data_IF_007687922979
#
_entry.id   IF_007687922979
#
_cell.length_a   1.000
_cell.length_b   1.000
_cell.length_c   1.000
_cell.angle_alpha   90.00
_cell.angle_beta   90.00
_cell.angle_gamma   90.00
#
_symmetry.space_group_name_H-M   'P 1'
#
loop_
_entity.id
_entity.type
_entity.pdbx_description
1 polymer ?
#
# COMPACT_ATOMS: atom_id res chain seq x y z
N UNK A 1 16.33 -43.17 27.03
CA UNK A 1 17.05 -41.51 26.34
C UNK A 1 15.99 -41.07 25.72
N UNK A 2 15.67 -39.45 26.34
CA UNK A 2 14.91 -38.64 25.79
C UNK A 2 16.33 -37.88 25.41
N UNK A 3 16.38 -37.52 23.80
CA UNK A 3 16.81 -36.93 23.48
C UNK A 3 16.84 -35.61 23.75
N UNK A 4 17.99 -34.45 24.17
CA UNK A 4 17.60 -33.31 24.49
C UNK A 4 17.12 -32.46 23.32
N UNK A 5 16.00 -31.77 23.43
CA UNK A 5 16.02 -31.12 22.68
C UNK A 5 16.64 -29.34 22.41
N UNK A 6 16.98 -29.70 21.23
CA UNK A 6 18.13 -28.38 21.20
C UNK A 6 17.35 -27.27 21.17
N UNK A 7 17.75 -26.17 22.44
CA UNK A 7 17.21 -24.93 22.45
C UNK A 7 17.37 -23.95 20.94
N UNK A 8 15.97 -23.52 20.91
CA UNK A 8 15.99 -22.65 19.62
C UNK A 8 16.77 -21.39 19.66
N UNK A 9 17.25 -20.56 20.58
CA UNK A 9 17.91 -19.43 21.43
C UNK A 9 19.64 -20.13 20.86
N UNK A 10 20.11 -21.82 20.41
CA UNK A 10 21.46 -21.78 20.44
C UNK A 10 22.00 -21.54 19.11
N UNK A 11 21.11 -21.25 17.59
CA UNK A 11 21.17 -20.98 17.24
C UNK A 11 22.18 -19.89 16.60
N UNK A 12 23.59 -19.55 15.45
CA UNK A 12 23.77 -17.94 15.63
C UNK A 12 22.72 -17.85 14.38
N UNK A 13 22.41 -16.20 14.50
CA UNK A 13 21.70 -15.42 13.05
C UNK A 13 22.69 -15.16 12.25
N UNK A 14 21.62 -16.55 11.23
CA UNK A 14 22.30 -16.49 10.04
C UNK A 14 21.92 -15.46 8.78
N UNK A 15 23.23 -14.64 7.93
CA UNK A 15 22.18 -13.50 7.09
C UNK A 15 21.99 -14.00 6.33
N UNK A 16 21.94 -15.58 5.41
CA UNK A 16 21.62 -15.71 4.40
C UNK A 16 21.31 -17.58 4.45
N UNK A 17 19.75 -17.12 5.35
CA UNK A 17 19.72 -18.67 5.46
C UNK A 17 18.56 -19.25 4.38
N UNK A 18 18.81 -19.94 3.88
CA UNK A 18 18.00 -20.79 2.99
C UNK A 18 16.41 -21.62 3.49
N UNK A 19 16.17 -21.97 4.83
CA UNK A 19 15.14 -22.18 5.42
C UNK A 19 14.35 -21.10 6.67
N UNK A 20 13.93 -21.30 7.04
CA UNK A 20 13.20 -20.55 8.55
C UNK A 20 12.71 -21.56 9.01
N UNK A 21 13.33 -21.91 10.29
CA UNK A 21 13.18 -23.19 11.17
C UNK A 21 11.64 -22.62 12.03
N UNK A 22 11.04 -23.22 12.30
CA UNK A 22 9.44 -23.38 13.24
C UNK A 22 9.14 -24.24 13.73
N UNK A 23 8.47 -24.14 15.23
CA UNK A 23 7.84 -25.80 15.87
C UNK A 23 7.10 -25.98 15.12
N UNK A 24 5.92 -27.06 15.36
CA UNK A 24 5.03 -27.45 14.78
C UNK A 24 4.34 -28.09 16.04
N UNK A 25 2.92 -27.93 16.28
CA UNK A 25 2.05 -28.20 17.31
C UNK A 25 2.28 -29.32 18.38
N UNK A 26 3.06 -30.41 17.32
CA UNK A 26 3.63 -31.52 19.05
C UNK A 26 4.99 -31.20 19.16
N UNK A 27 5.37 -29.67 19.47
CA UNK A 27 6.83 -29.63 19.90
C UNK A 27 8.02 -29.78 18.90
N UNK A 28 7.92 -30.30 17.69
CA UNK A 28 8.70 -30.77 17.00
C UNK A 28 9.40 -29.67 15.71
N UNK A 29 10.37 -29.75 15.69
CA UNK A 29 11.48 -28.72 14.54
C UNK A 29 10.90 -28.92 12.97
N UNK A 30 10.18 -27.65 12.66
CA UNK A 30 10.14 -28.12 11.23
C UNK A 30 10.73 -26.66 10.43
N UNK A 31 11.31 -27.05 9.06
CA UNK A 31 11.75 -26.14 8.08
C UNK A 31 10.59 -25.50 7.13
N UNK A 32 10.76 -24.18 6.71
CA UNK A 32 10.16 -23.99 5.66
C UNK A 32 11.44 -22.77 5.11
N UNK A 33 11.33 -23.85 3.54
CA UNK A 33 12.11 -22.89 2.60
C UNK A 33 11.76 -21.11 2.65
N UNK A 34 12.79 -20.20 2.81
CA UNK A 34 12.64 -19.03 2.13
C UNK A 34 11.77 -18.34 0.91
N UNK A 35 11.92 -19.39 -0.28
CA UNK A 35 11.10 -19.48 -1.08
C UNK A 35 9.63 -19.29 -1.19
N UNK A 36 9.31 -20.09 -0.04
CA UNK A 36 7.89 -21.29 -0.05
C UNK A 36 7.59 -19.97 1.44
N UNK A 37 8.34 -19.14 1.88
CA UNK A 37 7.48 -18.68 3.36
C UNK A 37 6.11 -17.80 2.58
N UNK A 38 6.56 -16.92 1.50
CA UNK A 38 5.66 -16.40 1.64
C UNK A 38 4.26 -16.54 0.83
N UNK A 39 4.48 -17.67 0.32
CA UNK A 39 2.68 -18.92 0.10
C UNK A 39 2.38 -19.33 1.10
N UNK A 40 3.26 -19.68 2.26
CA UNK A 40 2.48 -20.16 3.73
C UNK A 40 2.04 -19.14 4.49
N UNK A 41 2.16 -17.50 4.00
CA UNK A 41 1.81 -16.39 4.99
C UNK A 41 0.22 -16.13 4.08
N UNK A 42 0.80 -16.24 2.71
CA UNK A 42 -0.32 -16.36 1.91
C UNK A 42 -1.91 -17.04 2.33
N UNK A 43 -1.41 -18.21 2.08
CA UNK A 43 -2.41 -19.36 2.35
C UNK A 43 -2.99 -19.35 4.08
N UNK A 44 -2.19 -18.85 5.26
CA UNK A 44 -2.57 -18.43 6.48
C UNK A 44 -3.24 -17.10 6.78
N UNK A 45 -3.53 -16.14 5.96
CA UNK A 45 -4.15 -14.81 5.50
C UNK A 45 -4.65 -14.85 4.17
N UNK A 46 -5.81 -15.34 4.07
CA UNK A 46 -6.26 -15.59 2.60
C UNK A 46 -7.19 -14.04 2.29
N UNK A 47 -7.70 -13.17 3.50
CA UNK A 47 -8.09 -11.76 3.50
C UNK A 47 -7.05 -11.05 4.20
N UNK A 48 -6.02 -10.78 3.56
CA UNK A 48 -4.93 -8.96 4.21
C UNK A 48 -6.38 -8.42 4.65
N UNK A 49 -7.13 -8.25 5.81
CA UNK A 49 -7.73 -7.55 6.62
C UNK A 49 -7.17 -6.43 7.39
N UNK A 50 -7.57 -5.55 7.86
CA UNK A 50 -6.81 -4.44 8.84
C UNK A 50 -6.87 -5.10 10.61
N UNK A 51 -7.46 -6.21 10.56
CA UNK A 51 -8.34 -6.43 11.96
C UNK A 51 -7.36 -8.05 12.15
N UNK A 52 -6.90 -8.50 11.20
CA UNK A 52 -5.80 -9.75 11.16
C UNK A 52 -4.86 -10.20 10.46
N UNK A 53 -3.62 -10.39 11.15
CA UNK A 53 -2.20 -10.35 10.58
C UNK A 53 -1.50 -9.39 9.69
N UNK A 54 -2.30 -7.99 9.41
CA UNK A 54 -1.21 -6.87 9.91
C UNK A 54 -0.20 -6.76 9.20
N UNK A 55 -0.23 -7.35 8.00
CA UNK A 55 1.10 -6.53 6.73
C UNK A 55 0.24 -5.92 6.09
N UNK A 56 0.33 -4.13 6.29
CA UNK A 56 -0.08 -2.96 5.45
C UNK A 56 1.89 -2.81 5.09
N UNK A 57 1.80 -2.79 3.57
CA UNK A 57 3.07 -2.85 2.62
C UNK A 57 3.68 -1.32 3.55
N UNK A 58 4.68 -1.49 3.68
CA UNK A 58 5.71 0.25 4.03
C UNK A 58 5.08 0.91 3.17
N UNK A 59 5.17 1.08 2.46
CA UNK A 59 4.65 1.81 1.27
C UNK A 59 3.21 2.32 0.50
N UNK A 60 2.55 0.99 1.31
CA UNK A 60 0.82 1.56 1.11
C UNK A 60 0.56 2.13 2.39
N UNK A 61 1.35 2.63 3.17
CA UNK A 61 0.77 3.85 4.38
C UNK A 61 1.34 5.04 3.09
N UNK A 62 -0.25 5.52 2.36
CA UNK A 62 0.38 6.98 2.17
C UNK A 62 -0.40 7.84 3.05
N UNK A 63 -0.54 7.75 4.32
CA UNK A 63 -1.10 9.03 4.98
C UNK A 63 -0.56 9.08 6.45
N UNK A 64 0.54 9.07 6.73
CA UNK A 64 0.88 9.55 8.01
C UNK A 64 2.64 9.85 8.10
N UNK A 65 3.01 10.53 7.02
CA UNK A 65 4.11 11.48 6.67
C UNK A 65 3.77 12.87 6.75
N UNK A 66 3.98 13.94 7.75
CA UNK A 66 3.28 15.33 7.89
C UNK A 66 3.72 16.23 6.58
N UNK A 67 4.68 15.51 5.87
CA UNK A 67 6.07 16.60 5.75
C UNK A 67 6.55 15.98 4.02
N UNK A 68 5.64 15.19 3.02
CA UNK A 68 5.34 14.92 2.13
C UNK A 68 4.40 15.47 1.02
N UNK A 69 5.08 16.73 0.49
CA UNK A 69 4.21 17.05 -0.55
C UNK A 69 3.84 15.93 -1.92
N UNK A 70 2.80 15.52 -1.88
CA UNK A 70 2.12 14.41 -3.06
C UNK A 70 2.29 15.23 -4.13
N UNK A 71 2.54 14.59 -5.20
CA UNK A 71 2.51 14.67 -7.03
C UNK A 71 1.55 13.43 -6.83
N UNK A 72 0.08 14.19 -7.38
CA UNK A 72 -0.76 13.86 -7.65
C UNK A 72 -0.65 12.88 -8.93
N UNK A 73 0.01 13.58 -10.12
CA UNK A 73 0.55 12.83 -11.48
C UNK A 73 1.22 11.33 -10.87
N UNK A 74 1.67 11.41 -10.19
CA UNK A 74 1.93 9.84 -9.78
C UNK A 74 0.99 8.83 -9.23
N UNK A 75 0.17 9.64 -9.05
CA UNK A 75 -1.12 8.29 -8.66
C UNK A 75 -1.92 7.73 -9.92
N UNK A 76 -1.32 6.88 -10.09
CA UNK A 76 -1.59 6.40 -11.82
C UNK A 76 -2.40 4.87 -11.73
N UNK A 77 -3.08 4.29 -10.68
CA UNK A 77 -3.59 3.42 -9.68
C UNK A 77 -4.61 3.72 -9.39
N UNK A 78 -5.92 2.72 -9.11
CA UNK A 78 -6.87 2.43 -8.59
C UNK A 78 -6.67 2.95 -7.47
N UNK A 79 -7.47 3.62 -6.59
CA UNK A 79 -6.97 4.45 -5.40
C UNK A 79 -8.03 5.19 -4.59
N UNK A 80 -8.42 5.45 -3.55
CA UNK A 80 -8.84 6.55 -3.02
C UNK A 80 -8.41 7.04 -1.76
N UNK A 81 -7.72 8.03 -1.73
CA UNK A 81 -6.56 9.00 -0.82
C UNK A 81 -7.19 10.21 0.08
N UNK A 82 -7.35 10.54 1.00
CA UNK A 82 -7.28 11.59 1.87
C UNK A 82 -6.47 12.17 1.81
N UNK A 83 -6.44 13.82 1.29
CA UNK A 83 -5.38 14.75 1.07
C UNK A 83 -5.32 15.54 2.49
N UNK A 84 -4.63 15.58 3.32
CA UNK A 84 -4.72 16.08 4.57
C UNK A 84 -2.82 17.09 4.42
N UNK A 85 -2.07 17.31 3.32
CA UNK A 85 -1.03 17.84 3.40
C UNK A 85 -0.94 18.77 2.01
N UNK A 86 0.13 19.57 1.53
CA UNK A 86 0.34 20.11 0.37
C UNK A 86 0.19 18.88 -0.46
N UNK A 87 -0.12 19.74 -1.75
CA UNK A 87 0.26 18.36 -2.80
C UNK A 87 0.80 19.00 -4.03
N UNK A 88 1.45 18.61 -4.95
CA UNK A 88 1.81 19.13 -6.83
C UNK A 88 0.81 18.50 -7.51
N UNK A 89 0.78 19.25 -8.40
CA UNK A 89 -0.40 18.99 -9.85
C UNK A 89 -1.70 18.63 -9.80
N UNK A 90 -2.33 19.28 -8.10
CA UNK A 90 -3.84 19.54 -8.31
C UNK A 90 -4.04 20.43 -8.40
N UNK A 91 -5.94 20.73 -8.36
CA UNK A 91 -6.33 21.45 -9.16
C UNK A 91 -6.68 22.80 -8.49
N UNK A 92 -6.01 23.10 -6.93
CA UNK A 92 -5.52 24.00 -6.65
C UNK A 92 -4.39 24.05 -5.92
N UNK A 93 -3.78 25.21 -6.43
CA UNK A 93 -2.16 25.44 -6.17
C UNK A 93 -2.16 25.37 -4.30
N UNK A 94 -1.58 25.14 -3.72
CA UNK A 94 -1.48 25.70 -2.22
C UNK A 94 -2.29 24.60 -1.29
N UNK A 95 -3.94 23.86 -1.89
CA UNK A 95 -4.66 23.59 -1.03
C UNK A 95 -4.34 22.08 -0.22
N UNK A 96 -4.84 22.43 1.15
CA UNK A 96 -4.22 21.25 1.65
C UNK A 96 -5.10 19.73 1.67
N UNK A 97 -6.71 19.80 1.76
CA UNK A 97 -7.58 19.52 2.44
C UNK A 97 -8.62 19.18 0.86
N UNK A 98 -8.53 17.43 0.85
CA UNK A 98 -9.31 16.91 0.05
C UNK A 98 -9.62 15.61 0.28
N UNK A 99 -10.52 15.16 -0.86
CA UNK A 99 -10.24 13.28 -1.38
C UNK A 99 -10.15 13.51 -2.68
N UNK A 100 -9.01 12.51 -2.97
CA UNK A 100 -9.01 12.19 -4.66
C UNK A 100 -9.24 10.73 -4.54
N UNK A 101 -10.09 10.64 -5.59
CA UNK A 101 -10.26 9.10 -6.24
C UNK A 101 -9.31 8.79 -7.34
N UNK A 102 -9.04 7.81 -7.91
CA UNK A 102 -8.11 7.79 -9.19
C UNK A 102 -9.26 5.98 -9.21
N UNK A 103 -9.30 6.04 -10.49
CA UNK A 103 -10.23 5.36 -11.72
C UNK A 103 -9.37 4.46 -12.96
N UNK A 104 -8.88 3.57 -12.78
CA UNK A 104 -7.75 3.28 -14.15
C UNK A 104 -8.58 2.23 -14.56
N UNK A 105 -9.24 2.98 -16.23
CA UNK A 105 -9.03 2.03 -17.38
C UNK A 105 -8.76 1.41 -18.83
N UNK A 106 -8.93 0.43 -19.20
CA UNK A 106 -8.16 0.24 -20.20
C UNK A 106 -7.69 1.21 -21.33
N UNK A 107 -8.49 2.28 -21.38
CA UNK A 107 -7.88 3.05 -22.20
C UNK A 107 -7.44 4.80 -21.69
N UNK A 108 -7.94 4.59 -20.41
CA UNK A 108 -7.63 5.83 -19.34
C UNK A 108 -7.45 5.99 -18.22
N UNK A 109 -7.02 6.99 -17.45
CA UNK A 109 -7.42 7.16 -16.17
C UNK A 109 -8.15 8.59 -15.64
N UNK A 110 -8.87 8.22 -14.85
CA UNK A 110 -9.77 9.23 -14.50
C UNK A 110 -9.08 9.65 -12.85
N UNK A 111 -9.09 10.97 -12.78
CA UNK A 111 -8.47 11.66 -11.40
C UNK A 111 -10.26 12.76 -10.92
N UNK A 112 -10.47 12.55 -9.61
CA UNK A 112 -11.81 12.91 -8.89
C UNK A 112 -11.32 13.02 -7.82
N UNK A 113 -10.70 14.82 -7.68
CA UNK A 113 -10.46 15.68 -6.56
C UNK A 113 -12.04 16.05 -5.59
N UNK A 114 -12.22 15.94 -4.78
CA UNK A 114 -13.02 16.87 -4.27
C UNK A 114 -12.43 17.61 -2.89
N UNK A 115 -12.62 18.96 -3.48
CA UNK A 115 -11.97 19.94 -2.18
C UNK A 115 -13.09 20.62 -1.38
N UNK A 116 -12.71 20.53 -0.33
CA UNK A 116 -13.23 21.49 1.46
C UNK A 116 -14.14 22.49 0.65
N UNK A 117 -13.91 23.50 -0.57
CA UNK A 117 -14.65 24.21 -1.17
C UNK A 117 -15.98 23.96 -1.79
N UNK A 118 -16.66 22.18 -1.70
CA UNK A 118 -17.54 22.00 -2.64
C UNK A 118 -17.55 21.80 -3.70
N UNK A 119 -16.42 21.66 -4.76
CA UNK A 119 -16.03 21.71 -5.67
C UNK A 119 -15.31 20.21 -6.29
N UNK A 120 -16.56 19.69 -7.64
CA UNK A 120 -15.68 18.81 -7.90
C UNK A 120 -14.89 18.97 -9.30
N UNK A 121 -13.31 18.60 -8.94
CA UNK A 121 -12.50 18.78 -10.00
C UNK A 121 -12.38 17.43 -10.73
N UNK A 122 -11.96 17.18 -11.85
CA UNK A 122 -11.68 15.89 -12.71
C UNK A 122 -10.67 16.19 -13.86
N UNK A 123 -9.63 15.20 -14.15
CA UNK A 123 -8.98 15.39 -15.43
C UNK A 123 -8.73 13.67 -15.34
N UNK A 124 -8.16 13.57 -16.67
CA UNK A 124 -7.89 12.19 -16.79
C UNK A 124 -6.05 12.15 -17.72
N UNK A 125 -6.09 10.98 -17.83
CA UNK A 125 -4.62 10.57 -18.59
C UNK A 125 -4.58 9.77 -19.57
N UNK A 126 -5.00 9.65 -20.87
CA UNK A 126 -4.98 8.44 -22.04
C UNK A 126 -3.80 7.61 -22.38
N UNK A 127 -2.47 8.19 -21.61
CA UNK A 127 -0.98 7.78 -21.55
C UNK A 127 -0.76 6.98 -20.61
N UNK A 128 -1.87 6.73 -19.99
CA UNK A 128 -1.47 5.59 -18.63
C UNK A 128 -0.76 6.57 -17.61
N UNK A 129 -0.69 8.12 -17.14
CA UNK A 129 -0.32 8.58 -16.70
C UNK A 129 1.14 9.50 -16.84
N UNK A 130 1.49 9.21 -18.31
CA UNK A 130 2.30 9.58 -18.90
C UNK A 130 2.43 11.24 -19.23
N UNK A 131 1.45 12.03 -19.25
CA UNK A 131 0.60 13.17 -19.60
C UNK A 131 -0.86 13.30 -18.55
N UNK A 132 -1.00 14.54 -18.30
CA UNK A 132 -2.20 14.47 -17.91
C UNK A 132 -2.65 15.91 -18.74
N UNK A 133 -4.45 15.63 -18.81
CA UNK A 133 -5.00 17.24 -18.99
C UNK A 133 -5.32 18.15 -17.97
N UNK A 134 -5.44 19.53 -17.91
CA UNK A 134 -5.92 20.11 -17.03
C UNK A 134 -6.78 19.86 -16.14
N UNK A 135 -7.49 19.86 -15.13
CA UNK A 135 -7.95 20.15 -14.34
C UNK A 135 -9.20 20.85 -14.86
N UNK A 136 -10.32 20.30 -14.44
CA UNK A 136 -11.82 20.56 -14.81
C UNK A 136 -12.44 20.97 -13.62
N UNK A 137 -13.68 21.65 -13.37
CA UNK A 137 -13.98 21.76 -12.29
C UNK A 137 -15.69 21.93 -12.32
N UNK A 138 -16.39 21.13 -11.51
CA UNK A 138 -18.06 21.38 -11.31
C UNK A 138 -18.11 21.79 -10.28
N UNK A 139 -19.16 22.26 -9.53
CA UNK A 139 -19.73 23.14 -8.49
C UNK A 139 -21.28 22.79 -8.28
N UNK A 140 -21.58 22.29 -7.45
CA UNK A 140 -22.69 21.43 -6.87
C UNK A 140 -23.39 22.82 -6.12
N UNK A 141 -24.60 23.73 -6.97
CA UNK A 141 -25.69 24.34 -6.44
C UNK A 141 -26.61 23.90 -5.72
#
# INVERSE_FOLDING_TARGET
MAGDDIKMNSFAQATDAAYIYAESSNGSQVKIKKSDLVEVIRAAMPVVTTDKNGLYSKDDFPLRGYTNKYDLNTINRNARIRISNIHLNGPVAGSNYGCLRCSVYEDYILQEYWGLDGILWVRQSTNKGETWEEWKSVKFT
#
